data_IF_082557639522
#
_entry.id   IF_082557639522
#
_cell.length_a   1.000
_cell.length_b   1.000
_cell.length_c   1.000
_cell.angle_alpha   90.00
_cell.angle_beta   90.00
_cell.angle_gamma   90.00
#
_symmetry.space_group_name_H-M   'P 1'
#
loop_
_entity.id
_entity.type
_entity.pdbx_description
1 polymer ?
#
# COMPACT_ATOMS: atom_id res chain seq x y z
N UNK A 1 -9.71 -0.92 -37.61
CA UNK A 1 -11.42 -1.22 -38.09
C UNK A 1 -11.21 -2.36 -37.17
N UNK A 2 -10.29 -3.33 -37.21
CA UNK A 2 -10.82 -4.47 -36.44
C UNK A 2 -10.70 -4.88 -35.10
N UNK A 3 -10.37 -3.89 -34.87
CA UNK A 3 -10.60 -3.81 -32.89
C UNK A 3 -11.82 -3.69 -32.69
N UNK A 4 -12.99 -3.32 -33.57
CA UNK A 4 -14.12 -2.47 -33.16
C UNK A 4 -15.18 -3.65 -32.89
N UNK A 5 -15.11 -4.56 -33.75
CA UNK A 5 -15.59 -5.94 -34.07
C UNK A 5 -15.82 -6.63 -32.92
N UNK A 6 -14.43 -7.20 -31.97
CA UNK A 6 -14.64 -7.93 -30.95
C UNK A 6 -15.09 -7.46 -29.50
N UNK A 7 -15.85 -6.28 -29.80
CA UNK A 7 -16.80 -5.68 -28.54
C UNK A 7 -17.98 -6.22 -28.46
N UNK A 8 -18.24 -6.75 -29.37
CA UNK A 8 -19.95 -7.04 -28.92
C UNK A 8 -20.41 -8.75 -29.04
N UNK A 9 -19.03 -9.28 -28.38
CA UNK A 9 -19.76 -10.51 -27.62
C UNK A 9 -20.64 -10.16 -26.46
N UNK A 10 -21.61 -10.24 -26.51
CA UNK A 10 -22.83 -10.26 -25.52
C UNK A 10 -22.38 -10.89 -23.98
N UNK A 11 -21.30 -11.99 -24.14
CA UNK A 11 -21.17 -12.64 -22.95
C UNK A 11 -19.48 -12.32 -22.12
N UNK A 12 -19.24 -11.32 -22.21
CA UNK A 12 -18.25 -10.76 -21.66
C UNK A 12 -17.85 -9.25 -20.66
N UNK A 13 -18.23 -9.69 -19.61
CA UNK A 13 -18.51 -8.47 -18.64
C UNK A 13 -17.33 -7.30 -19.55
N UNK A 14 -17.95 -6.37 -19.49
CA UNK A 14 -17.21 -5.13 -19.76
C UNK A 14 -15.66 -4.80 -19.10
N UNK A 15 -15.77 -5.17 -17.36
CA UNK A 15 -14.49 -5.46 -16.89
C UNK A 15 -13.45 -6.41 -17.36
N UNK A 16 -13.98 -7.45 -17.75
CA UNK A 16 -12.93 -8.48 -19.05
C UNK A 16 -12.60 -7.89 -19.48
N UNK A 17 -13.07 -7.27 -20.84
CA UNK A 17 -12.65 -6.32 -21.62
C UNK A 17 -11.89 -5.45 -21.37
N UNK A 18 -11.98 -4.21 -20.41
CA UNK A 18 -10.81 -3.67 -19.64
C UNK A 18 -9.67 -3.72 -19.76
N UNK A 19 -9.36 -5.31 -18.60
CA UNK A 19 -8.76 -5.81 -17.93
C UNK A 19 -7.71 -6.53 -19.16
N UNK A 20 -8.21 -6.78 -20.21
CA UNK A 20 -7.66 -7.45 -21.46
C UNK A 20 -6.96 -6.63 -22.39
N UNK A 21 -7.76 -5.15 -22.84
CA UNK A 21 -6.98 -4.31 -23.34
C UNK A 21 -6.04 -3.79 -22.61
N UNK A 22 -5.91 -3.52 -21.16
CA UNK A 22 -4.75 -3.11 -20.47
C UNK A 22 -3.63 -4.11 -20.63
N UNK A 23 -3.77 -5.38 -20.34
CA UNK A 23 -2.73 -6.44 -20.63
C UNK A 23 -2.09 -6.53 -21.93
N UNK A 24 -2.73 -6.57 -23.22
CA UNK A 24 -2.41 -6.22 -23.95
C UNK A 24 -1.37 -5.11 -24.22
N UNK A 25 -1.81 -3.92 -23.89
CA UNK A 25 -1.13 -2.51 -24.05
C UNK A 25 0.28 -2.43 -22.99
N UNK A 26 0.05 -3.50 -22.68
CA UNK A 26 0.89 -3.23 -21.07
C UNK A 26 2.28 -4.50 -21.13
N UNK A 27 2.48 -5.37 -22.47
CA UNK A 27 3.41 -6.36 -22.51
C UNK A 27 4.92 -5.68 -22.68
N UNK A 28 4.83 -4.45 -22.55
CA UNK A 28 6.14 -4.18 -23.10
C UNK A 28 6.83 -3.75 -21.89
N UNK A 29 7.49 -3.96 -21.10
CA UNK A 29 8.09 -3.06 -19.51
C UNK A 29 8.58 -1.81 -20.76
N UNK A 30 8.23 -1.01 -19.92
CA UNK A 30 8.90 0.93 -20.03
C UNK A 30 10.24 0.47 -20.45
N UNK A 31 10.58 0.72 -21.53
CA UNK A 31 12.70 0.71 -22.06
C UNK A 31 12.62 2.39 -21.73
N UNK A 32 11.96 3.16 -21.55
CA UNK A 32 12.50 4.51 -20.90
C UNK A 32 12.53 4.49 -19.19
N UNK A 33 12.47 3.70 -18.34
CA UNK A 33 12.44 3.88 -17.64
C UNK A 33 13.38 4.15 -16.77
N UNK A 34 14.01 5.63 -15.86
CA UNK A 34 15.15 5.64 -15.57
C UNK A 34 15.70 5.38 -13.50
N UNK A 35 14.26 4.86 -13.23
CA UNK A 35 14.39 4.52 -11.75
C UNK A 35 14.08 2.89 -11.73
N UNK A 36 14.37 2.34 -10.59
CA UNK A 36 13.99 1.18 -10.58
C UNK A 36 13.69 1.36 -8.39
N UNK A 37 12.35 0.70 -8.53
CA UNK A 37 11.79 0.52 -7.38
C UNK A 37 12.24 -0.52 -6.89
N UNK A 38 12.73 -0.92 -5.19
CA UNK A 38 12.83 -2.02 -4.76
C UNK A 38 11.80 -1.65 -3.81
N UNK A 39 10.80 -2.75 -3.05
CA UNK A 39 10.43 -2.23 -1.74
C UNK A 39 9.99 -3.63 -1.01
N UNK A 40 9.73 -3.38 0.33
CA UNK A 40 8.99 -4.37 1.58
C UNK A 40 8.35 -3.87 2.11
N UNK A 41 7.06 -4.97 2.73
CA UNK A 41 6.63 -4.76 3.48
C UNK A 41 6.31 -5.64 5.06
N UNK A 42 6.13 -5.20 5.90
CA UNK A 42 6.02 -6.51 7.17
C UNK A 42 5.16 -5.64 8.37
N UNK A 43 4.04 -6.76 8.88
CA UNK A 43 3.20 -6.38 9.89
C UNK A 43 2.77 -7.31 10.99
N UNK A 44 2.66 -6.95 11.68
CA UNK A 44 2.49 -7.39 13.20
C UNK A 44 1.15 -7.65 13.63
N UNK A 45 0.64 -8.64 14.33
CA UNK A 45 -0.45 -8.32 15.20
C UNK A 45 -0.48 -8.44 16.77
N UNK A 46 -1.21 -7.97 17.32
CA UNK A 46 -0.78 -8.76 19.06
C UNK A 46 -1.19 -9.99 18.98
N UNK A 47 -0.86 -10.47 20.16
CA UNK A 47 -0.75 -12.16 20.56
C UNK A 47 -1.54 -12.45 19.82
N UNK A 48 -1.83 -13.62 19.40
CA UNK A 48 -3.15 -14.51 19.24
C UNK A 48 -4.34 -13.36 18.03
N UNK A 49 -3.84 -12.63 17.48
CA UNK A 49 -4.92 -11.99 16.76
C UNK A 49 -4.75 -11.97 15.21
N UNK A 50 -5.87 -11.72 14.35
CA UNK A 50 -5.51 -11.23 12.76
C UNK A 50 -5.28 -9.75 13.28
N UNK A 51 -4.33 -9.18 11.94
CA UNK A 51 -3.93 -8.00 12.16
C UNK A 51 -5.07 -7.45 10.63
N UNK A 52 -5.12 -6.02 11.61
CA UNK A 52 -6.43 -5.35 11.14
C UNK A 52 -5.22 -4.79 9.83
N UNK A 53 -4.39 -4.29 9.85
CA UNK A 53 -4.11 -3.42 9.49
C UNK A 53 -3.39 -4.55 7.19
N UNK A 54 -3.55 -3.64 6.46
CA UNK A 54 -3.29 -4.26 4.83
C UNK A 54 -2.42 -3.42 4.41
N UNK A 55 -1.60 -4.37 4.17
CA UNK A 55 -0.67 -3.51 2.44
C UNK A 55 -0.39 -4.16 1.66
N UNK A 56 -0.35 -3.67 -0.12
CA UNK A 56 0.32 -3.90 -0.96
C UNK A 56 1.17 -3.56 -1.79
N UNK A 57 2.35 -3.94 -2.42
CA UNK A 57 3.15 -3.59 -3.37
C UNK A 57 2.59 -4.19 -4.90
N UNK A 58 2.45 -2.88 -5.67
CA UNK A 58 1.86 -3.08 -6.94
C UNK A 58 2.79 -2.71 -8.11
N UNK A 59 2.42 -3.83 -9.55
CA UNK A 59 3.24 -3.15 -10.49
C UNK A 59 2.46 -3.13 -11.35
N UNK A 60 1.71 -1.59 -11.81
CA UNK A 60 0.76 -1.08 -12.78
C UNK A 60 1.10 -1.49 -14.18
N UNK A 61 0.19 -1.80 -14.90
CA UNK A 61 0.66 -2.48 -16.43
C UNK A 61 0.94 -1.28 -17.27
N UNK A 62 1.20 0.29 -16.57
CA UNK A 62 1.79 0.97 -16.84
C UNK A 62 3.31 1.43 -16.50
N UNK A 63 3.51 0.42 -15.88
CA UNK A 63 5.31 0.78 -15.36
C UNK A 63 5.31 1.13 -13.92
N UNK A 64 4.19 1.98 -13.35
CA UNK A 64 4.06 2.74 -11.94
C UNK A 64 4.16 1.38 -10.95
N UNK A 65 4.61 1.88 -10.08
CA UNK A 65 4.94 1.35 -9.06
C UNK A 65 3.98 2.35 -8.09
N UNK A 66 2.52 0.74 -7.19
CA UNK A 66 2.18 1.80 -6.48
C UNK A 66 2.02 1.07 -5.12
N UNK A 67 2.38 1.55 -4.22
CA UNK A 67 2.28 1.34 -2.43
C UNK A 67 1.08 1.84 -2.00
N UNK A 68 0.50 0.74 -1.13
CA UNK A 68 -0.51 0.92 -0.56
C UNK A 68 -1.12 0.30 0.98
N UNK A 69 -0.74 1.07 2.18
CA UNK A 69 -1.49 0.74 2.73
C UNK A 69 -2.37 1.55 3.63
N UNK A 70 -3.21 0.62 4.60
CA UNK A 70 -4.42 0.98 4.94
C UNK A 70 -4.43 0.22 6.40
N UNK A 71 -5.13 1.01 7.33
CA UNK A 71 -5.01 0.47 8.76
C UNK A 71 -7.06 0.16 8.98
N UNK A 72 -7.97 -0.88 9.58
CA UNK A 72 -9.31 -0.97 9.41
C UNK A 72 -9.65 -0.50 10.96
N UNK A 73 -10.05 -0.05 11.46
CA UNK A 73 -11.33 0.84 12.56
C UNK A 73 -11.47 -0.88 13.27
N UNK A 74 -10.73 -0.55 14.60
CA UNK A 74 -10.74 -1.42 15.40
C UNK A 74 -9.34 -2.39 15.09
N UNK A 75 -10.18 -3.56 15.49
CA UNK A 75 -8.76 -4.65 15.95
C UNK A 75 -9.21 -6.16 15.40
N UNK A 76 -8.14 -6.88 15.17
CA UNK A 76 -8.42 -8.45 14.32
C UNK A 76 -9.51 -8.07 13.29
N UNK A 77 -10.43 -9.80 13.24
CA UNK A 77 -10.60 -9.86 11.66
C UNK A 77 -11.80 -8.82 11.33
N UNK A 78 -12.11 -8.22 12.45
CA UNK A 78 -13.44 -7.12 11.26
C UNK A 78 -12.47 -6.08 10.96
N UNK A 79 -11.19 -5.14 11.84
CA UNK A 79 -10.33 -4.12 11.08
C UNK A 79 -9.87 -4.70 10.14
N UNK A 80 -9.36 -6.02 9.57
CA UNK A 80 -8.67 -6.97 8.90
C UNK A 80 -9.66 -6.74 7.00
N UNK A 81 -11.10 -7.01 7.68
CA UNK A 81 -12.18 -6.90 6.58
C UNK A 81 -12.03 -5.18 5.69
N UNK A 82 -12.21 -4.08 7.09
CA UNK A 82 -11.76 -3.18 6.26
C UNK A 82 -11.21 -2.75 5.68
N UNK A 83 -9.35 -2.89 5.99
CA UNK A 83 -8.76 -2.45 5.28
C UNK A 83 -8.16 -3.36 4.03
N UNK A 84 -8.71 -4.43 3.95
CA UNK A 84 -8.69 -5.04 2.86
C UNK A 84 -9.73 -4.83 1.96
N UNK A 85 -11.02 -4.18 2.01
CA UNK A 85 -11.97 -3.60 1.47
C UNK A 85 -11.32 -2.49 0.63
N UNK A 86 -10.64 -1.41 1.36
CA UNK A 86 -10.14 0.10 1.24
C UNK A 86 -9.53 -0.40 0.18
N UNK A 87 -8.81 -1.42 0.46
CA UNK A 87 -6.89 -1.45 -0.25
C UNK A 87 -7.53 -1.82 -2.07
N UNK A 88 -8.55 -2.82 -1.67
CA UNK A 88 -8.87 -3.75 -3.13
C UNK A 88 -10.02 -2.83 -3.87
N UNK A 89 -10.39 -1.90 -2.92
CA UNK A 89 -11.28 -0.64 -4.12
C UNK A 89 -10.46 0.44 -5.02
N UNK A 90 -9.59 0.82 -4.01
CA UNK A 90 -8.32 1.60 -4.62
C UNK A 90 -7.53 0.98 -5.50
N UNK A 91 -7.11 -0.23 -5.24
CA UNK A 91 -6.34 -0.64 -6.69
C UNK A 91 -7.47 -0.73 -7.70
N UNK A 92 -8.66 -1.22 -7.53
CA UNK A 92 -9.67 -1.47 -8.62
C UNK A 92 -9.86 -0.32 -9.61
N UNK A 93 -9.97 0.70 -8.55
CA UNK A 93 -10.08 2.26 -9.27
C UNK A 93 -8.82 2.60 -10.02
N UNK A 94 -7.99 2.70 -9.39
CA UNK A 94 -6.21 3.09 -9.65
C UNK A 94 -5.89 2.29 -10.86
N UNK A 95 -6.37 0.77 -11.80
CA UNK A 95 -5.71 0.10 -12.65
C UNK A 95 -6.70 0.60 -13.42
N UNK A 96 -8.61 1.35 -13.62
CA UNK A 96 -9.55 1.51 -14.15
C UNK A 96 -8.91 3.13 -14.65
N UNK A 97 -7.71 3.69 -14.20
CA UNK A 97 -7.66 5.23 -14.64
C UNK A 97 -8.83 6.36 -14.53
N UNK A 98 -9.42 5.75 -13.77
CA UNK A 98 -10.22 6.95 -13.24
C UNK A 98 -9.30 8.49 -12.38
N UNK A 99 -9.62 9.22 -12.13
CA UNK A 99 -10.05 10.46 -11.93
C UNK A 99 -9.28 10.07 -10.26
N UNK A 100 -8.79 10.58 -9.58
CA UNK A 100 -8.53 10.34 -8.17
C UNK A 100 -9.94 10.87 -6.98
N UNK A 101 -10.17 12.01 -7.51
CA UNK A 101 -11.63 12.24 -6.96
C UNK A 101 -12.72 11.68 -7.29
N UNK A 102 -12.48 11.06 -8.28
CA UNK A 102 -14.28 10.28 -8.42
C UNK A 102 -13.39 8.65 -7.90
N UNK A 103 -12.44 8.20 -7.71
CA UNK A 103 -12.35 7.27 -7.57
C UNK A 103 -12.12 7.01 -5.74
N UNK A 104 -11.75 8.13 -5.41
CA UNK A 104 -11.97 8.41 -3.80
C UNK A 104 -13.65 8.56 -2.97
N UNK A 105 -14.64 9.25 -4.05
CA UNK A 105 -15.79 9.16 -3.91
C UNK A 105 -16.22 8.19 -3.66
N UNK A 106 -15.92 7.54 -4.69
CA UNK A 106 -16.10 5.91 -4.99
C UNK A 106 -16.21 5.03 -3.67
N UNK A 107 -14.99 4.82 -3.35
CA UNK A 107 -14.44 4.17 -2.30
C UNK A 107 -15.22 4.55 -0.81
N UNK A 108 -15.33 5.81 -0.84
CA UNK A 108 -16.02 6.33 0.53
C UNK A 108 -17.23 5.47 0.98
N UNK A 109 -18.21 5.78 -0.88
CA UNK A 109 -19.26 5.17 -1.04
C UNK A 109 -19.86 4.00 -0.43
N UNK A 110 -18.96 3.18 -1.28
CA UNK A 110 -18.74 1.78 -1.17
C UNK A 110 -18.18 0.82 0.31
N UNK A 111 -17.65 2.43 1.35
CA UNK A 111 -17.03 1.58 2.11
C UNK A 111 -18.38 2.08 3.11
N UNK A 112 -18.87 2.67 2.78
CA UNK A 112 -19.85 3.30 3.93
C UNK A 112 -21.12 2.14 4.59
N UNK A 113 -20.30 1.32 5.33
CA UNK A 113 -20.81 0.06 6.18
C UNK A 113 -21.66 0.27 7.47
N UNK A 114 -21.80 1.49 7.92
CA UNK A 114 -22.24 2.26 9.00
C UNK A 114 -21.49 2.86 10.03
N UNK A 115 -21.73 3.47 10.49
CA UNK A 115 -20.80 4.84 11.32
C UNK A 115 -19.55 4.56 12.13
N UNK A 116 -19.19 2.97 12.02
CA UNK A 116 -17.70 2.96 12.64
C UNK A 116 -16.97 1.52 11.92
N UNK A 117 -17.12 1.78 10.58
CA UNK A 117 -16.73 1.03 9.35
C UNK A 117 -16.13 2.15 8.80
N UNK A 118 -14.72 2.24 8.42
CA UNK A 118 -13.67 3.28 8.21
C UNK A 118 -12.66 2.54 8.33
N UNK A 119 -11.63 3.09 6.96
CA UNK A 119 -10.34 2.40 7.14
C UNK A 119 -9.21 3.36 6.70
N UNK A 120 -8.33 4.07 7.56
CA UNK A 120 -7.36 5.12 7.06
C UNK A 120 -6.63 4.26 5.51
N UNK A 121 -6.39 5.04 4.70
CA UNK A 121 -5.85 4.84 3.55
C UNK A 121 -4.53 5.38 3.27
N UNK A 122 -3.21 5.36 2.48
CA UNK A 122 -2.30 5.70 2.15
C UNK A 122 -1.75 5.46 0.70
N UNK A 123 -1.91 5.74 0.26
CA UNK A 123 -1.57 5.42 -1.65
C UNK A 123 -0.20 6.38 -1.85
N UNK A 124 0.78 5.57 -2.49
CA UNK A 124 1.96 6.46 -3.12
C UNK A 124 1.90 5.65 -4.87
N UNK A 125 1.84 6.35 -5.63
CA UNK A 125 2.04 6.20 -6.87
C UNK A 125 3.20 6.70 -7.34
N UNK A 126 4.31 5.67 -7.91
CA UNK A 126 5.76 6.20 -8.18
C UNK A 126 5.61 5.87 -9.72
N UNK A 127 6.22 6.52 -10.48
CA UNK A 127 6.15 6.53 -11.85
C UNK A 127 7.79 6.40 -12.35
N UNK A 128 8.57 5.67 -12.72
CA UNK A 128 10.46 5.27 -12.82
C UNK A 128 10.30 5.84 -13.89
N UNK A 129 9.93 6.59 -15.13
CA UNK A 129 10.38 7.28 -16.08
C UNK A 129 10.54 8.45 -15.56
N UNK A 130 9.89 9.01 -14.95
CA UNK A 130 9.45 10.46 -14.70
C UNK A 130 10.29 10.82 -13.64
N UNK A 131 10.08 9.91 -12.54
CA UNK A 131 10.43 10.09 -10.71
C UNK A 131 9.69 10.66 -10.17
N UNK A 132 8.43 10.97 -10.58
CA UNK A 132 7.25 11.76 -9.59
C UNK A 132 6.67 10.41 -8.69
N UNK A 133 6.71 10.88 -7.90
CA UNK A 133 5.88 10.17 -6.94
C UNK A 133 4.67 11.24 -6.48
N UNK A 134 3.25 10.79 -6.17
CA UNK A 134 1.96 10.78 -5.96
C UNK A 134 1.43 10.12 -4.67
N UNK A 135 1.51 10.83 -3.52
CA UNK A 135 0.45 10.51 -2.91
C UNK A 135 -0.36 11.24 -2.08
N UNK A 136 -1.73 10.16 -1.81
CA UNK A 136 -2.24 9.88 -1.93
C UNK A 136 -2.99 10.13 -0.21
N UNK A 137 -3.53 10.62 0.65
CA UNK A 137 -3.65 10.39 1.92
C UNK A 137 -5.04 10.31 2.82
N UNK A 138 -5.42 9.27 3.12
CA UNK A 138 -6.86 9.68 3.96
C UNK A 138 -6.80 8.92 4.99
N UNK A 139 -6.50 10.15 6.08
CA UNK A 139 -6.72 10.11 7.91
C UNK A 139 -5.33 8.64 7.84
N UNK A 140 -4.42 8.57 7.16
CA UNK A 140 -2.94 8.05 7.70
C UNK A 140 -1.82 8.81 8.32
N UNK A 141 -1.20 7.92 8.63
CA UNK A 141 0.35 8.55 9.34
C UNK A 141 0.77 9.37 8.27
N UNK A 142 1.86 10.14 8.74
CA UNK A 142 2.80 10.77 7.52
C UNK A 142 3.76 9.99 7.19
N UNK A 143 3.82 9.79 5.58
CA UNK A 143 4.67 9.09 4.64
C UNK A 143 6.19 10.12 4.80
N UNK A 144 7.66 9.14 5.07
CA UNK A 144 8.40 9.95 4.85
C UNK A 144 9.17 9.69 3.89
N UNK A 145 9.73 10.41 3.31
CA UNK A 145 10.76 10.69 2.04
C UNK A 145 11.73 10.68 3.02
N UNK A 146 12.90 9.94 2.71
CA UNK A 146 14.00 10.16 3.37
C UNK A 146 15.44 9.89 2.01
N UNK A 147 15.76 11.39 2.58
CA UNK A 147 16.89 11.79 1.37
C UNK A 147 18.21 11.73 2.16
N UNK A 148 19.32 10.62 1.77
CA UNK A 148 20.23 10.39 2.78
C UNK A 148 20.32 10.46 4.08
N UNK A 149 20.96 11.36 5.04
CA UNK A 149 20.02 11.09 6.46
C UNK A 149 19.09 11.81 7.04
N UNK A 150 18.34 12.96 5.59
CA UNK A 150 16.87 13.64 5.86
C UNK A 150 16.45 13.20 5.34
N UNK A 151 15.02 13.71 6.50
CA UNK A 151 13.30 13.05 6.03
C UNK A 151 12.92 14.32 5.68
N UNK A 152 11.98 14.18 4.97
CA UNK A 152 10.67 14.81 5.07
C UNK A 152 9.08 14.29 4.96
N UNK A 153 8.32 14.59 5.86
CA UNK A 153 6.76 14.19 6.05
C UNK A 153 6.26 15.04 5.24
N UNK A 154 5.35 13.61 4.67
CA UNK A 154 4.24 14.03 3.62
C UNK A 154 3.08 13.78 4.23
N UNK A 155 2.40 14.91 4.67
CA UNK A 155 1.14 14.54 5.76
C UNK A 155 0.01 14.94 4.82
N UNK A 156 -1.02 14.66 5.32
CA UNK A 156 -2.38 14.66 4.87
C UNK A 156 -3.83 15.21 5.63
N UNK A 157 -4.40 16.42 5.48
CA UNK A 157 -5.34 16.39 6.81
C UNK A 157 -6.80 15.95 6.46
N UNK A 158 -6.73 15.09 5.36
CA UNK A 158 -8.18 14.13 5.09
C UNK A 158 -8.47 13.21 6.08
N UNK A 159 -10.06 12.96 5.98
CA UNK A 159 -10.82 12.02 6.81
C UNK A 159 -9.93 10.35 6.67
N UNK A 160 -10.34 9.39 7.16
CA UNK A 160 -10.52 8.26 6.56
C UNK A 160 -11.65 8.01 5.75
N UNK A 161 -11.17 6.82 4.92
CA UNK A 161 -12.45 6.51 4.13
C UNK A 161 -13.43 5.75 4.55
N UNK A 162 -14.66 6.01 4.40
CA UNK A 162 -16.01 5.30 4.77
C UNK A 162 -16.63 6.22 5.98
N UNK A 163 -15.79 7.50 6.69
CA UNK A 163 -16.21 8.30 7.55
C UNK A 163 -17.51 9.51 6.95
N UNK A 164 -16.92 10.25 5.78
CA UNK A 164 -17.82 10.66 4.49
C UNK A 164 -18.04 10.43 3.22
N UNK A 165 -19.03 10.16 2.75
CA UNK A 165 -19.41 9.84 1.31
C UNK A 165 -18.33 10.64 -0.08
N UNK A 166 -18.49 12.35 0.51
CA UNK A 166 -18.20 13.45 -0.29
C UNK A 166 -16.26 13.76 -0.20
N UNK A 167 -15.70 12.86 0.94
CA UNK A 167 -14.66 13.25 1.11
C UNK A 167 -13.45 12.61 0.19
N UNK A 168 -12.22 13.72 0.24
CA UNK A 168 -11.65 13.84 -0.80
C UNK A 168 -10.12 13.54 0.15
N UNK A 169 -9.29 12.83 -0.53
CA UNK A 169 -8.01 12.56 -0.44
C UNK A 169 -6.65 14.15 -0.15
N UNK A 170 -6.22 13.76 0.47
CA UNK A 170 -4.95 14.71 0.61
C UNK A 170 -3.77 14.72 -0.25
N UNK A 171 -3.95 15.36 -1.20
CA UNK A 171 -2.65 15.05 -2.95
C UNK A 171 -1.69 15.65 -2.49
N UNK A 172 -0.26 15.33 -2.26
CA UNK A 172 0.68 15.62 -2.64
C UNK A 172 2.14 15.10 -3.53
N UNK A 173 2.89 15.73 -3.91
CA UNK A 173 3.83 15.28 -4.89
C UNK A 173 5.13 15.14 -4.35
N UNK A 174 6.32 14.34 -5.10
CA UNK A 174 7.60 14.70 -4.75
C UNK A 174 8.29 14.36 -6.23
N UNK A 175 9.39 14.69 -6.41
CA UNK A 175 10.79 14.03 -7.51
C UNK A 175 11.25 13.21 -6.63
N UNK A 176 11.79 11.79 -7.27
CA UNK A 176 12.29 11.11 -6.28
C UNK A 176 13.65 11.51 -7.27
N UNK A 177 14.67 10.67 -6.80
CA UNK A 177 15.97 10.36 -6.99
C UNK A 177 16.63 9.17 -6.39
N UNK A 178 17.56 8.53 -6.79
CA UNK A 178 18.13 7.18 -6.59
C UNK A 178 18.88 7.98 -5.62
N UNK A 179 18.79 6.89 -4.54
CA UNK A 179 18.69 6.84 -3.20
C UNK A 179 18.06 7.35 -1.97
N UNK A 180 16.97 7.88 -2.74
CA UNK A 180 15.72 8.35 -2.11
C UNK A 180 15.03 6.53 -1.55
N UNK A 181 14.22 6.86 -0.38
CA UNK A 181 13.70 6.14 0.48
C UNK A 181 12.00 6.88 0.23
N UNK A 182 11.15 5.82 0.42
CA UNK A 182 9.62 6.13 0.91
C UNK A 182 9.24 5.35 1.63
N UNK A 183 8.73 5.59 3.39
CA UNK A 183 8.94 4.94 4.27
C UNK A 183 7.18 5.60 4.51
N UNK A 184 6.00 3.86 4.78
CA UNK A 184 4.85 4.16 5.06
C UNK A 184 4.78 3.28 6.45
N UNK A 185 3.70 3.66 7.24
CA UNK A 185 3.49 2.91 8.18
C UNK A 185 2.44 3.34 9.37
N UNK A 186 1.80 2.24 9.91
CA UNK A 186 0.73 2.26 10.83
C UNK A 186 1.01 3.33 12.35
N UNK A 187 0.04 3.95 12.85
CA UNK A 187 0.12 4.94 14.29
C UNK A 187 0.38 3.80 15.07
N UNK A 188 0.29 2.23 15.13
CA UNK A 188 0.39 1.09 16.24
C UNK A 188 2.19 1.00 15.73
N UNK A 189 2.46 1.30 14.80
CA UNK A 189 3.91 1.18 14.19
C UNK A 189 4.57 2.39 15.19
N UNK A 190 4.00 3.81 14.63
CA UNK A 190 4.63 5.10 14.92
C UNK A 190 4.06 5.36 16.69
N UNK A 191 3.19 4.77 17.08
CA UNK A 191 3.57 5.20 18.48
C UNK A 191 4.18 4.26 19.55
N UNK A 192 4.34 2.58 18.98
CA UNK A 192 5.56 1.65 19.70
C UNK A 192 6.75 2.85 19.38
N UNK A 193 7.11 3.11 18.46
CA UNK A 193 8.06 3.71 18.25
C UNK A 193 8.36 5.54 19.24
N UNK A 194 7.38 5.70 19.56
CA UNK A 194 7.46 7.04 20.47
C UNK A 194 7.09 7.92 20.01
N UNK A 195 6.39 8.16 19.06
CA UNK A 195 5.84 9.03 18.37
C UNK A 195 6.45 9.48 16.89
N UNK A 196 5.85 10.30 16.01
CA UNK A 196 6.20 10.51 14.69
C UNK A 196 7.69 11.17 14.90
N UNK A 197 7.78 12.18 15.75
CA UNK A 197 9.44 12.96 15.80
C UNK A 197 10.79 11.40 15.65
N UNK A 198 10.37 10.32 17.19
CA UNK A 198 10.89 9.57 17.45
C UNK A 198 11.37 8.26 15.97
N UNK A 199 9.86 7.71 15.81
CA UNK A 199 9.88 7.09 14.31
C UNK A 199 10.95 7.86 13.25
N UNK A 200 10.87 9.22 13.28
CA UNK A 200 11.64 9.81 12.01
C UNK A 200 13.11 9.62 12.50
N UNK A 201 13.56 9.53 13.38
CA UNK A 201 14.97 10.29 13.89
C UNK A 201 15.12 8.03 13.87
N UNK A 202 14.39 7.03 13.93
CA UNK A 202 14.88 5.93 13.86
C UNK A 202 15.11 5.65 12.39
N UNK A 203 14.00 5.76 11.39
CA UNK A 203 14.10 5.37 10.62
C UNK A 203 15.36 6.06 9.77
N UNK A 204 15.86 7.53 9.78
CA UNK A 204 16.94 8.03 9.38
C UNK A 204 18.44 6.80 9.74
N UNK A 205 18.44 6.95 11.20
CA UNK A 205 19.85 5.42 11.38
C UNK A 205 19.76 4.35 10.44
N UNK A 206 18.39 4.02 9.89
CA UNK A 206 18.66 2.56 8.79
C UNK A 206 18.49 3.12 7.12
N UNK A 207 18.90 4.40 7.39
CA UNK A 207 18.69 5.03 6.00
C UNK A 207 19.63 4.28 4.21
N UNK A 208 20.40 3.33 5.33
CA UNK A 208 21.38 2.66 3.98
C UNK A 208 21.01 1.17 3.70
N UNK A 209 19.72 0.62 4.67
CA UNK A 209 19.50 -0.67 5.08
C UNK A 209 18.71 -1.07 3.42
N UNK A 210 18.35 -1.92 3.06
CA UNK A 210 17.60 -3.08 2.02
C UNK A 210 15.86 -2.56 2.37
N UNK A 211 15.01 -2.57 1.39
CA UNK A 211 13.56 -2.18 2.49
C UNK A 211 13.38 -3.38 3.04
N UNK A 212 13.83 -4.56 3.13
CA UNK A 212 13.70 -5.99 3.81
C UNK A 212 13.94 -5.89 5.24
N UNK A 213 15.47 -5.55 5.06
CA UNK A 213 16.16 -5.66 6.57
C UNK A 213 15.49 -4.25 7.69
N UNK A 214 15.05 -2.88 6.41
CA UNK A 214 14.25 -1.80 6.90
C UNK A 214 13.08 -1.69 7.83
N UNK A 215 12.40 -2.59 7.04
CA UNK A 215 11.21 -3.12 7.84
C UNK A 215 11.30 -3.96 8.71
N UNK A 216 11.96 -4.88 8.60
CA UNK A 216 12.25 -6.02 9.72
C UNK A 216 12.68 -5.47 11.43
N UNK A 217 14.11 -4.66 10.55
CA UNK A 217 14.36 -3.87 12.13
C UNK A 217 13.60 -2.75 12.74
N UNK A 218 12.63 -1.85 12.31
CA UNK A 218 11.67 -0.93 12.53
C UNK A 218 10.73 -1.91 13.31
N UNK A 219 10.25 -3.12 12.56
CA UNK A 219 9.14 -3.40 13.21
C UNK A 219 9.67 -4.44 14.66
N UNK A 220 10.71 -5.34 14.75
CA UNK A 220 11.34 -5.32 16.13
C UNK A 220 12.01 -4.49 17.20
N UNK A 221 11.98 -3.25 16.41
CA UNK A 221 12.79 -1.92 17.31
C UNK A 221 11.29 -1.96 18.47
N UNK A 222 10.10 -1.48 17.36
CA UNK A 222 8.98 -1.20 17.56
C UNK A 222 7.95 -2.00 18.42
N UNK A 223 8.16 -3.61 18.35
CA UNK A 223 7.67 -4.05 19.51
C UNK A 223 8.20 -4.52 20.72
N UNK A 224 9.86 -4.01 20.52
CA UNK A 224 10.98 -4.10 21.99
C UNK A 224 10.56 -2.95 22.49
N UNK A 225 10.10 -1.85 22.09
CA UNK A 225 9.46 -0.52 22.82
C UNK A 225 8.02 -0.51 23.60
N UNK A 226 7.03 -1.43 22.44
CA UNK A 226 5.81 -1.30 22.90
C UNK A 226 5.71 -1.35 24.67
N UNK A 227 5.23 -0.60 25.03
CA UNK A 227 4.69 -0.84 26.58
C UNK A 227 3.20 -0.88 26.54
N UNK A 228 2.41 -0.46 25.57
CA UNK A 228 0.97 -0.07 25.33
C UNK A 228 0.39 -1.03 26.08
N UNK A 229 -0.60 -1.22 27.15
CA UNK A 229 -1.44 -2.03 27.80
C UNK A 229 -2.10 -2.82 27.16
N UNK A 230 -3.20 -1.61 25.53
CA UNK A 230 -3.36 -2.66 24.44
C UNK A 230 -2.53 -2.68 23.26
N UNK A 231 -2.03 -3.53 22.90
CA UNK A 231 -0.32 -3.30 21.70
C UNK A 231 -1.90 -3.25 20.68
N UNK A 232 -1.47 -2.03 19.70
CA UNK A 232 -2.25 -2.20 18.16
C UNK A 232 -1.58 -2.58 16.92
N UNK A 233 -1.66 -3.42 16.16
CA UNK A 233 -1.26 -3.68 14.66
C UNK A 233 -0.02 -2.66 14.42
N UNK A 234 0.83 -3.41 13.74
CA UNK A 234 1.80 -2.51 13.42
C UNK A 234 2.22 -3.12 12.10
N UNK A 235 2.44 -1.48 11.37
CA UNK A 235 2.48 -1.98 9.89
C UNK A 235 3.61 -1.27 9.05
N UNK A 236 4.72 -1.70 8.30
CA UNK A 236 5.35 -0.96 7.99
C UNK A 236 5.80 -1.15 6.40
N UNK A 237 5.63 -0.06 5.26
CA UNK A 237 6.48 -0.31 4.28
C UNK A 237 7.40 0.57 3.68
N UNK A 238 8.33 0.19 2.99
CA UNK A 238 9.48 0.81 2.52
C UNK A 238 9.89 0.44 1.19
N UNK A 239 9.87 1.40 0.82
CA UNK A 239 10.59 1.62 -0.76
C UNK A 239 11.42 1.99 -1.26
N UNK A 240 12.55 1.32 -1.87
CA UNK A 240 13.87 2.12 -2.22
C UNK A 240 14.18 2.79 -3.60
N UNK A 241 14.83 3.80 -3.60
CA UNK A 241 14.63 4.11 -5.38
C UNK A 241 15.80 4.03 -5.73
N UNK A 242 16.26 3.46 -7.12
CA UNK A 242 17.72 3.15 -7.35
C UNK A 242 17.87 3.31 -8.68
N UNK A 243 19.09 4.09 -9.15
CA UNK A 243 19.04 3.93 -10.67
C UNK A 243 19.08 3.11 -11.78
N UNK A 244 18.49 2.52 -12.59
CA UNK A 244 18.12 1.78 -13.66
C UNK A 244 19.36 1.30 -14.10
N UNK A 245 19.79 0.15 -14.51
CA UNK A 245 21.16 -0.24 -14.83
C UNK A 245 20.89 -1.26 -16.07
N UNK A 246 20.91 -1.44 -17.06
CA UNK A 246 20.78 -2.18 -18.27
C UNK A 246 21.26 -3.53 -17.34
N UNK A 247 21.73 -3.77 -16.93
CA UNK A 247 23.17 -4.95 -16.24
C UNK A 247 22.57 -5.77 -15.14
N UNK A 248 21.34 -4.93 -14.27
CA UNK A 248 20.76 -5.36 -13.32
C UNK A 248 19.28 -5.87 -13.14
N UNK A 249 18.88 -5.35 -14.65
CA UNK A 249 17.44 -5.64 -15.48
C UNK A 249 17.66 -7.47 -15.59
N UNK A 250 18.46 -8.65 -15.53
CA UNK A 250 18.21 -9.45 -15.61
C UNK A 250 18.34 -10.37 -14.29
N UNK A 251 17.87 -9.79 -13.06
CA UNK A 251 17.78 -10.30 -11.37
C UNK A 251 16.35 -10.46 -11.59
N UNK A 252 15.53 -11.37 -11.14
CA UNK A 252 14.32 -11.93 -11.02
C UNK A 252 13.90 -10.88 -10.70
N UNK A 253 12.32 -11.21 -11.21
CA UNK A 253 11.35 -10.45 -10.60
C UNK A 253 10.63 -9.85 -9.45
N UNK A 254 10.27 -8.92 -8.42
CA UNK A 254 10.16 -9.30 -7.72
C UNK A 254 9.61 -10.00 -6.73
N UNK A 255 9.98 -10.73 -5.83
CA UNK A 255 9.36 -12.14 -5.00
C UNK A 255 7.72 -11.74 -4.99
N UNK A 256 7.20 -12.99 -5.81
CA UNK A 256 5.17 -13.30 -5.33
C UNK A 256 4.70 -12.59 -4.30
N UNK A 257 4.26 -12.68 -4.03
CA UNK A 257 3.51 -12.19 -2.86
C UNK A 257 3.55 -12.74 -1.69
N UNK A 258 3.41 -12.74 -0.53
CA UNK A 258 3.89 -14.04 0.49
C UNK A 258 2.05 -14.14 0.46
N UNK A 259 1.96 -15.27 0.52
CA UNK A 259 0.73 -16.25 0.34
C UNK A 259 0.14 -15.68 1.72
N UNK A 260 -0.65 -14.75 1.92
CA UNK A 260 -1.65 -15.36 2.79
C UNK A 260 -1.77 -16.15 4.18
N UNK A 261 -1.72 -16.39 5.25
CA UNK A 261 -1.74 -17.23 6.07
C UNK A 261 -3.16 -18.19 5.44
N UNK A 262 -2.56 -19.55 5.74
CA UNK A 262 -3.83 -20.84 4.96
C UNK A 262 -4.91 -20.08 6.05
N UNK A 263 -6.03 -20.22 5.33
CA UNK A 263 -7.91 -20.10 5.90
C UNK A 263 -7.23 -21.42 7.22
N UNK A 264 -7.90 -20.53 8.66
CA UNK A 264 -7.89 -21.55 9.22
C UNK A 264 -8.44 -22.66 9.37
N UNK A 265 -8.04 -23.26 10.13
CA UNK A 265 -8.62 -24.94 9.84
C UNK A 265 -10.26 -24.86 10.70
N UNK A 266 -10.79 -25.59 9.36
CA UNK A 266 -12.46 -24.99 9.84
C UNK A 266 -12.30 -26.43 11.45
N UNK A 267 -13.21 -25.90 12.13
CA UNK A 267 -13.21 -26.99 13.56
C UNK A 267 -13.85 -28.75 12.62
N UNK A 268 -13.37 -29.29 12.70
CA UNK A 268 -14.02 -30.92 12.50
C UNK A 268 -15.00 -30.97 13.23
N UNK A 269 -16.40 -30.32 12.49
CA UNK A 269 -17.37 -31.15 13.12
C UNK A 269 -17.27 -32.96 13.60
N UNK A 270 -17.25 -33.41 14.34
CA UNK A 270 -17.66 -35.04 15.03
C UNK A 270 -19.03 -34.80 15.25
N UNK A 271 -19.34 -35.71 14.13
CA UNK A 271 -20.45 -36.38 14.03
C UNK A 271 -20.32 -37.04 15.73
N UNK A 272 -21.03 -36.83 16.32
CA UNK A 272 -21.29 -37.79 17.41
C UNK A 272 -22.10 -38.87 16.78
N UNK A 273 -22.69 -40.41 17.99
CA UNK A 273 -23.47 -41.09 17.44
C UNK A 273 -25.01 -40.98 17.37
#
# INVERSE_FOLDING_TARGET
>A
FLLGAAVAHPLIPERFSARMRMQLLSSQPSLHARLRVTASRRHAAPEGGACGDTGAIEKAPDGRVILLLADGMGTGEGARRLSRRALALAREFLECGLNEFTAYRAINRLSDGGREAFSTLDVCEIDPVTGTARFHKCGSEPTWLLRGRTARRIEGASLPVGVVAEATPSVASAHLRPGDAIIMATDGLVNALGGEPAAEAWFQTLSTLSPAAFCTASLKEARSRNRAARPDDMSILCARIQKRSPLLDRAPALPDPIPDDPPAAQPDTAAGP
#
